data_IF_334986233900
#
_entry.id   IF_334986233900
#
_cell.length_a   1.000
_cell.length_b   1.000
_cell.length_c   1.000
_cell.angle_alpha   90.00
_cell.angle_beta   90.00
_cell.angle_gamma   90.00
#
_symmetry.space_group_name_H-M   'P 1'
#
loop_
_entity.id
_entity.type
_entity.pdbx_description
1 polymer ?
#
# COMPACT_ATOMS: atom_id res chain seq x y z
N UNK A 1 2.22 4.68 -7.65
CA UNK A 1 0.80 3.42 -8.07
C UNK A 1 -0.06 4.73 -9.01
N UNK A 2 0.00 4.42 -10.24
CA UNK A 2 -1.11 4.86 -11.40
C UNK A 2 -2.48 5.29 -11.17
N UNK A 3 -3.15 6.50 -10.22
CA UNK A 3 -4.08 6.91 -9.76
C UNK A 3 -5.26 5.83 -11.16
N UNK A 4 -5.97 5.30 -10.69
CA UNK A 4 -7.23 4.70 -11.59
C UNK A 4 -7.98 6.47 -12.05
N UNK A 5 -8.23 6.43 -12.71
CA UNK A 5 -9.52 6.84 -13.92
C UNK A 5 -10.55 7.25 -13.03
N UNK A 6 -11.01 8.14 -12.90
CA UNK A 6 -12.52 8.49 -11.83
C UNK A 6 -13.76 7.43 -12.89
N UNK A 7 -14.64 7.54 -12.52
CA UNK A 7 -15.97 6.99 -13.26
C UNK A 7 -16.27 7.98 -14.16
N UNK A 8 -16.78 7.76 -15.56
CA UNK A 8 -17.73 8.81 -16.05
C UNK A 8 -19.10 9.49 -15.70
N UNK A 9 -18.78 10.51 -15.91
CA UNK A 9 -19.98 11.55 -15.31
C UNK A 9 -20.77 11.10 -16.71
N UNK A 10 -22.16 10.55 -16.22
CA UNK A 10 -22.94 9.87 -17.77
C UNK A 10 -24.34 10.53 -17.13
N UNK A 11 -24.78 11.72 -17.75
CA UNK A 11 -26.55 12.39 -17.62
C UNK A 11 -27.52 11.13 -17.44
N UNK A 12 -28.32 11.41 -16.51
CA UNK A 12 -29.26 10.51 -16.15
C UNK A 12 -30.00 10.38 -17.47
N UNK A 13 -30.24 11.32 -17.93
CA UNK A 13 -31.31 10.63 -19.24
C UNK A 13 -30.68 9.12 -20.00
N UNK A 14 -29.00 9.43 -20.09
CA UNK A 14 -28.37 8.37 -20.69
C UNK A 14 -28.08 7.40 -19.59
N UNK A 15 -28.24 6.95 -18.47
CA UNK A 15 -28.07 5.97 -17.58
C UNK A 15 -29.07 4.78 -17.95
N UNK A 16 -29.44 4.26 -18.86
CA UNK A 16 -30.09 2.81 -18.80
C UNK A 16 -29.87 2.57 -18.00
N UNK A 17 -30.76 1.15 -17.97
CA UNK A 17 -30.33 0.16 -16.40
C UNK A 17 -28.88 -0.52 -16.80
N UNK A 18 -28.91 -0.73 -17.85
CA UNK A 18 -27.35 -1.67 -18.27
C UNK A 18 -26.18 -0.61 -18.29
N UNK A 19 -26.42 0.48 -18.67
CA UNK A 19 -25.35 1.72 -17.78
C UNK A 19 -25.00 1.75 -16.51
N UNK A 20 -26.13 1.37 -15.41
CA UNK A 20 -25.75 1.63 -14.39
C UNK A 20 -25.21 0.37 -13.65
N UNK A 21 -25.50 -0.65 -14.51
CA UNK A 21 -25.12 -1.68 -13.68
C UNK A 21 -23.30 -1.67 -14.75
N UNK A 22 -23.22 -1.69 -15.89
CA UNK A 22 -21.81 -1.40 -15.99
C UNK A 22 -20.84 -0.32 -15.13
N UNK A 23 -21.52 0.80 -14.26
CA UNK A 23 -20.94 1.74 -13.68
C UNK A 23 -20.77 1.10 -12.15
N UNK A 24 -21.88 0.34 -11.50
CA UNK A 24 -21.29 -0.10 -10.43
C UNK A 24 -20.48 -1.38 -11.09
N UNK A 25 -20.59 -1.86 -11.73
CA UNK A 25 -19.18 -3.09 -12.15
C UNK A 25 -17.88 -2.76 -12.00
N UNK A 26 -17.59 -1.66 -12.94
CA UNK A 26 -16.34 -0.21 -12.99
C UNK A 26 -16.22 -0.05 -11.60
N UNK A 27 -16.93 0.19 -10.98
CA UNK A 27 -16.57 0.75 -9.03
C UNK A 27 -15.89 -0.54 -8.84
N UNK A 28 -16.37 -1.12 -8.37
CA UNK A 28 -16.40 -2.17 -7.67
C UNK A 28 -14.80 -2.85 -8.07
N UNK A 29 -14.55 -3.15 -9.80
CA UNK A 29 -13.39 -3.39 -10.36
C UNK A 29 -12.43 -2.26 -10.19
N UNK A 30 -12.48 -0.98 -9.95
CA UNK A 30 -11.40 -0.46 -9.53
C UNK A 30 -11.10 -0.17 -7.85
N UNK A 31 -12.07 -0.58 -7.12
CA UNK A 31 -11.53 -0.54 -5.48
C UNK A 31 -10.76 -2.27 -5.69
N UNK A 32 -11.35 -3.14 -6.67
CA UNK A 32 -10.13 -4.51 -6.30
C UNK A 32 -9.12 -4.13 -6.98
N UNK A 33 -9.25 -3.39 -8.01
CA UNK A 33 -7.44 -3.09 -7.94
C UNK A 33 -6.60 -2.31 -7.71
N UNK A 34 -7.43 -1.10 -6.78
CA UNK A 34 -6.36 -0.50 -5.83
C UNK A 34 -6.30 -1.61 -4.22
N UNK A 35 -6.62 -2.69 -4.38
CA UNK A 35 -6.47 -3.65 -2.87
C UNK A 35 -5.42 -4.43 -3.68
N UNK A 36 -5.17 -5.05 -4.85
CA UNK A 36 -4.59 -5.65 -5.47
C UNK A 36 -3.07 -5.15 -5.51
N UNK A 37 -3.09 -3.76 -5.94
CA UNK A 37 -2.02 -3.08 -6.06
C UNK A 37 -1.18 -2.62 -4.85
N UNK A 38 -1.91 -2.77 -3.76
CA UNK A 38 -1.13 -2.67 -2.07
C UNK A 38 -0.87 -3.87 -1.15
N UNK A 39 -1.51 -5.02 -1.74
CA UNK A 39 -1.25 -6.39 -1.57
C UNK A 39 0.05 -6.56 -2.40
N UNK A 40 0.09 -6.63 -3.73
CA UNK A 40 1.35 -6.86 -4.96
C UNK A 40 2.90 -5.83 -4.44
N UNK A 41 2.32 -4.86 -3.60
CA UNK A 41 3.49 -3.67 -3.30
C UNK A 41 3.86 -4.58 -2.33
N UNK A 42 3.16 -4.96 -0.77
CA UNK A 42 3.69 -5.60 0.67
C UNK A 42 4.19 -6.96 -0.08
N UNK A 43 4.14 -7.62 -1.18
CA UNK A 43 4.66 -9.25 -1.19
C UNK A 43 6.13 -8.62 -1.88
N UNK A 44 6.18 -8.02 -2.99
CA UNK A 44 7.50 -7.24 -3.33
C UNK A 44 8.08 -6.72 -2.52
N UNK A 45 7.91 -6.28 -1.34
CA UNK A 45 8.76 -5.45 -0.29
C UNK A 45 9.09 -6.72 0.48
N UNK A 46 7.88 -7.98 0.64
CA UNK A 46 8.65 -9.00 1.53
C UNK A 46 9.89 -9.87 0.87
N UNK A 47 9.12 -9.94 -0.62
CA UNK A 47 10.72 -10.96 -1.39
C UNK A 47 11.45 -10.50 -1.50
N UNK A 48 11.89 -8.94 -1.62
CA UNK A 48 13.03 -8.20 -1.39
C UNK A 48 13.54 -8.07 -0.15
N UNK A 49 13.43 -8.64 1.40
CA UNK A 49 13.27 -8.81 2.26
C UNK A 49 14.32 -9.99 2.64
N UNK A 50 13.17 -11.30 1.37
CA UNK A 50 13.96 -12.64 1.53
C UNK A 50 14.89 -12.56 0.90
N UNK A 51 15.11 -12.04 -0.16
CA UNK A 51 16.18 -12.10 -1.21
C UNK A 51 17.50 -11.64 -0.82
N UNK A 52 17.19 -10.46 0.63
CA UNK A 52 18.53 -9.85 0.96
C UNK A 52 19.13 -8.44 0.18
N UNK A 53 17.92 -8.07 -0.96
CA UNK A 53 18.11 -7.19 -1.87
C UNK A 53 17.75 -5.71 -0.55
N UNK A 54 17.15 -5.87 0.42
CA UNK A 54 16.69 -4.65 1.27
C UNK A 54 17.50 -5.29 2.52
N UNK A 55 18.72 -4.41 2.92
CA UNK A 55 19.39 -4.34 3.65
C UNK A 55 18.45 -4.57 5.51
N UNK A 56 18.16 -5.25 5.87
CA UNK A 56 17.47 -5.17 6.87
C UNK A 56 18.55 -3.73 7.98
N UNK A 57 17.04 -2.94 8.65
CA UNK A 57 18.31 -2.46 9.17
C UNK A 57 18.72 -3.03 10.50
N UNK A 58 19.94 -3.23 10.73
CA UNK A 58 21.23 -3.39 11.90
C UNK A 58 20.35 -2.24 12.64
N UNK A 59 19.59 -3.07 13.74
CA UNK A 59 19.19 -2.09 14.94
C UNK A 59 20.13 -2.19 15.50
N UNK A 60 21.88 -1.04 15.54
CA UNK A 60 22.21 -1.09 16.43
C UNK A 60 21.86 -0.77 17.66
N UNK A 61 22.01 -1.19 18.86
CA UNK A 61 21.43 -1.40 20.30
C UNK A 61 22.08 -0.09 20.55
N UNK A 62 21.19 1.02 21.03
CA UNK A 62 21.19 1.98 21.47
C UNK A 62 22.69 2.55 22.86
N UNK A 63 23.17 3.27 22.26
CA UNK A 63 24.53 3.16 22.85
C UNK A 63 24.60 4.13 24.33
N UNK A 64 22.95 3.60 24.77
CA UNK A 64 22.84 3.84 26.48
C UNK A 64 23.77 3.98 26.93
N UNK A 65 24.54 2.87 26.80
CA UNK A 65 25.63 2.28 28.27
C UNK A 65 26.56 3.13 28.08
N UNK A 66 27.37 4.36 27.43
CA UNK A 66 28.35 5.07 27.27
C UNK A 66 28.43 6.36 28.37
N UNK A 67 27.22 6.45 28.71
CA UNK A 67 27.09 7.35 29.90
C UNK A 67 26.88 7.26 31.36
N UNK A 68 26.90 5.80 31.59
CA UNK A 68 26.54 5.45 33.12
C UNK A 68 28.42 5.12 33.48
N UNK A 69 28.48 6.28 34.54
CA UNK A 69 29.92 6.39 34.75
C UNK A 69 29.62 5.51 35.82
N UNK A 70 30.00 4.35 37.20
CA UNK A 70 29.92 3.70 37.97
C UNK A 70 30.73 4.31 39.28
N UNK A 71 29.30 5.02 39.78
CA UNK A 71 29.41 5.70 41.05
C UNK A 71 29.82 4.85 41.98
N UNK A 72 31.23 4.86 41.99
CA UNK A 72 31.53 4.15 43.64
C UNK A 72 32.23 5.24 44.97
N UNK A 73 31.03 5.00 45.95
CA UNK A 73 31.18 5.33 47.11
C UNK A 73 30.00 5.22 48.21
#
# INVERSE_FOLDING_TARGET
>A
MKKLPPLPDIPEQDQTPVVKALLGLVEQLIERVQQQDEEIALLKDEVNILKGEKKRPVFKGSKLDKNTEPDTS
#
